data_IF_137645662276
#
_entry.id   IF_137645662276
#
_cell.length_a   1.000
_cell.length_b   1.000
_cell.length_c   1.000
_cell.angle_alpha   90.00
_cell.angle_beta   90.00
_cell.angle_gamma   90.00
#
_symmetry.space_group_name_H-M   'P 1'
#
loop_
_entity.id
_entity.type
_entity.pdbx_description
1 polymer ?
#
# COMPACT_ATOMS: atom_id res chain seq x y z
N UNK A 1 -3.57 -36.15 -10.70
CA UNK A 1 -3.61 -34.98 -10.19
C UNK A 1 -4.65 -34.10 -11.18
N UNK A 2 -5.59 -33.86 -11.00
CA UNK A 2 -6.26 -33.10 -12.15
C UNK A 2 -5.47 -31.56 -11.95
N UNK A 3 -5.32 -31.11 -13.27
CA UNK A 3 -4.84 -29.80 -13.61
C UNK A 3 -5.89 -29.04 -13.29
N UNK A 4 -5.24 -27.98 -12.44
CA UNK A 4 -6.19 -26.27 -12.66
C UNK A 4 -6.87 -25.50 -14.07
N UNK A 5 -7.86 -26.24 -14.08
CA UNK A 5 -8.71 -25.49 -15.54
C UNK A 5 -8.94 -24.55 -14.92
N UNK A 6 -7.94 -23.31 -15.43
CA UNK A 6 -8.20 -21.92 -15.48
C UNK A 6 -9.53 -21.64 -16.81
N UNK A 7 -10.61 -20.97 -15.88
CA UNK A 7 -12.03 -20.42 -16.64
C UNK A 7 -10.94 -19.20 -17.28
N UNK A 8 -11.29 -18.86 -18.36
CA UNK A 8 -11.61 -17.96 -19.44
C UNK A 8 -12.65 -17.07 -19.27
N UNK A 9 -12.25 -15.63 -19.46
CA UNK A 9 -13.99 -14.52 -19.35
C UNK A 9 -14.74 -14.98 -20.52
N UNK A 10 -14.82 -15.45 -21.00
CA UNK A 10 -15.38 -15.94 -22.27
C UNK A 10 -16.14 -17.51 -22.32
N UNK A 11 -15.65 -17.98 -20.37
CA UNK A 11 -16.66 -18.78 -20.29
C UNK A 11 -17.36 -18.84 -19.11
N UNK A 12 -17.02 -17.15 -18.46
CA UNK A 12 -18.31 -16.92 -18.04
C UNK A 12 -19.62 -16.37 -18.37
N UNK A 13 -20.19 -16.88 -18.48
CA UNK A 13 -21.52 -15.99 -18.62
C UNK A 13 -21.93 -14.64 -17.83
N UNK A 14 -22.35 -13.43 -18.52
CA UNK A 14 -22.62 -12.21 -17.50
C UNK A 14 -23.35 -12.72 -16.56
N UNK A 15 -23.11 -11.81 -15.42
CA UNK A 15 -24.14 -12.17 -14.05
C UNK A 15 -24.53 -13.27 -13.55
N UNK A 16 -23.37 -14.74 -14.27
CA UNK A 16 -23.68 -15.93 -13.57
C UNK A 16 -22.61 -16.17 -12.10
N UNK A 17 -21.69 -14.77 -11.68
CA UNK A 17 -21.21 -15.27 -10.79
C UNK A 17 -21.94 -14.25 -9.94
N UNK A 18 -22.77 -15.26 -8.74
CA UNK A 18 -23.06 -14.43 -7.63
C UNK A 18 -22.25 -14.24 -5.71
N UNK A 19 -22.54 -13.73 -5.31
CA UNK A 19 -21.68 -13.81 -3.77
C UNK A 19 -21.64 -15.08 -3.59
N UNK A 20 -22.71 -16.38 -3.49
CA UNK A 20 -22.58 -17.37 -3.26
C UNK A 20 -21.55 -18.47 -3.71
N UNK A 21 -21.24 -17.73 -4.77
CA UNK A 21 -19.94 -18.58 -5.45
C UNK A 21 -18.39 -18.16 -5.16
N UNK A 22 -18.75 -17.34 -4.46
CA UNK A 22 -17.51 -16.99 -3.74
C UNK A 22 -17.25 -17.09 -2.20
N UNK A 23 -16.04 -18.30 -1.88
CA UNK A 23 -15.91 -18.32 -0.87
C UNK A 23 -14.88 -16.90 -0.10
N UNK A 24 -16.17 -16.03 0.15
CA UNK A 24 -15.68 -14.75 1.06
C UNK A 24 -14.72 -14.79 2.40
N UNK A 25 -14.64 -16.45 3.02
CA UNK A 25 -13.69 -16.10 4.39
C UNK A 25 -12.28 -16.29 3.27
N UNK A 26 -11.99 -16.62 2.07
CA UNK A 26 -11.00 -16.64 1.63
C UNK A 26 -10.19 -14.81 1.13
N UNK A 27 -11.25 -14.28 1.20
CA UNK A 27 -11.14 -13.01 0.69
C UNK A 27 -10.39 -11.69 1.41
N UNK A 28 -9.24 -11.82 1.44
CA UNK A 28 -8.37 -10.99 2.15
C UNK A 28 -7.21 -9.55 1.48
N UNK A 29 -7.44 -8.69 2.52
CA UNK A 29 -6.35 -7.65 1.78
C UNK A 29 -4.75 -8.23 2.22
N UNK A 30 -4.05 -8.06 0.86
CA UNK A 30 -2.40 -8.23 1.20
C UNK A 30 -1.75 -7.50 1.65
N UNK A 31 -1.22 -7.49 2.73
CA UNK A 31 -0.18 -7.07 3.73
C UNK A 31 1.17 -7.25 3.35
N UNK A 32 2.25 -6.41 3.24
CA UNK A 32 3.48 -6.38 2.86
C UNK A 32 3.98 -5.82 4.55
N UNK A 33 4.90 -6.28 5.19
CA UNK A 33 5.60 -5.94 6.39
C UNK A 33 6.93 -5.06 5.91
N UNK A 34 7.16 -3.95 6.29
CA UNK A 34 9.09 -3.26 6.48
C UNK A 34 9.59 -3.27 7.84
N UNK A 35 10.59 -4.40 7.48
CA UNK A 35 11.28 -4.74 9.10
C UNK A 35 12.57 -5.22 8.59
N UNK A 36 13.15 -4.88 10.07
CA UNK A 36 14.50 -5.47 9.64
C UNK A 36 14.66 -7.09 9.26
N UNK A 37 13.49 -7.73 9.49
CA UNK A 37 13.88 -9.53 9.46
C UNK A 37 13.93 -9.20 7.61
N UNK A 38 13.18 -8.22 6.84
CA UNK A 38 13.25 -8.56 5.60
C UNK A 38 13.77 -7.16 4.85
N UNK A 39 14.42 -6.95 5.65
CA UNK A 39 15.81 -5.91 4.84
C UNK A 39 15.44 -4.82 3.89
N UNK A 40 13.99 -4.05 4.15
CA UNK A 40 13.60 -3.14 2.72
C UNK A 40 14.73 -2.16 2.55
N UNK A 41 15.41 -1.79 3.35
CA UNK A 41 16.69 -0.94 3.35
C UNK A 41 16.12 0.53 3.84
N UNK A 42 16.37 1.90 3.03
CA UNK A 42 15.34 3.00 3.62
C UNK A 42 14.78 3.95 2.34
N UNK A 43 14.37 2.97 1.12
CA UNK A 43 13.39 2.98 0.30
C UNK A 43 12.64 1.50 0.14
N UNK A 44 11.19 2.10 -0.37
CA UNK A 44 9.93 1.57 -0.63
C UNK A 44 9.64 1.48 -2.38
N UNK A 45 9.78 0.74 -3.16
CA UNK A 45 8.14 1.03 -4.12
C UNK A 45 6.97 0.56 -3.83
N UNK A 46 5.93 0.66 -3.95
CA UNK A 46 4.48 0.12 -3.72
C UNK A 46 4.78 -0.77 -5.10
N UNK A 47 3.91 -1.46 -4.75
CA UNK A 47 3.72 -2.93 -5.60
C UNK A 47 2.59 -2.91 -6.20
N UNK A 48 2.07 -3.44 -6.94
CA UNK A 48 0.75 -3.79 -7.56
C UNK A 48 0.26 -4.63 -7.09
N UNK A 49 0.48 -5.18 -6.42
CA UNK A 49 -0.16 -6.29 -5.21
C UNK A 49 -0.64 -5.53 -4.07
N UNK A 50 0.34 -4.30 -3.80
CA UNK A 50 0.16 -4.15 -2.17
C UNK A 50 -1.38 -3.40 -1.93
N UNK A 51 -2.13 -3.99 -0.39
CA UNK A 51 -2.68 -2.72 -0.10
C UNK A 51 -3.02 -2.41 1.23
N UNK A 52 -2.00 -3.36 2.26
CA UNK A 52 -1.37 -2.52 3.40
C UNK A 52 -0.24 -2.80 3.78
N UNK A 53 0.30 -1.27 3.96
CA UNK A 53 1.70 -1.73 4.25
C UNK A 53 2.48 -1.36 5.33
N UNK A 54 2.40 -2.34 6.19
CA UNK A 54 2.94 -2.14 7.77
C UNK A 54 5.01 -2.04 7.89
N UNK A 55 4.90 -0.55 8.70
CA UNK A 55 6.17 0.33 8.49
C UNK A 55 6.68 0.17 9.73
N UNK A 56 7.68 -0.60 10.40
CA UNK A 56 8.48 -0.25 11.97
C UNK A 56 9.72 0.31 11.43
N UNK A 57 10.05 1.63 11.40
CA UNK A 57 10.99 2.14 12.11
C UNK A 57 11.83 2.12 13.03
N UNK A 58 11.37 1.59 14.53
CA UNK A 58 12.16 1.68 15.26
C UNK A 58 13.14 0.93 15.02
N UNK A 59 14.11 0.91 16.34
CA UNK A 59 15.33 0.11 16.30
C UNK A 59 15.38 -1.24 16.08
N UNK A 60 16.64 -1.72 15.69
CA UNK A 60 16.69 -3.20 14.82
C UNK A 60 16.71 -4.03 16.03
N UNK A 61 17.45 -3.98 17.35
CA UNK A 61 16.78 -4.83 18.41
C UNK A 61 15.34 -5.12 18.79
N UNK A 62 14.29 -4.21 18.28
CA UNK A 62 13.01 -4.06 18.55
C UNK A 62 11.97 -4.51 17.35
N UNK A 63 13.19 -5.39 16.02
CA UNK A 63 12.37 -5.75 15.14
C UNK A 63 12.14 -4.45 14.10
N UNK A 64 12.78 -3.63 14.50
CA UNK A 64 12.43 -2.13 13.42
C UNK A 64 13.62 -2.28 12.04
N UNK A 65 13.67 -0.85 11.39
CA UNK A 65 14.24 -0.99 10.37
C UNK A 65 15.83 -0.22 10.85
N UNK A 66 15.40 0.72 11.67
CA UNK A 66 16.29 1.73 12.77
C UNK A 66 16.62 2.99 11.63
N UNK A 67 15.75 2.99 10.45
CA UNK A 67 16.05 4.19 9.91
C UNK A 67 14.83 5.04 9.37
N UNK A 68 15.03 5.93 9.18
CA UNK A 68 13.18 6.59 8.24
C UNK A 68 13.56 5.80 6.91
N UNK A 69 12.42 5.86 6.23
CA UNK A 69 11.91 5.38 4.86
C UNK A 69 11.21 6.23 4.31
N UNK A 70 11.73 6.38 2.91
CA UNK A 70 10.52 6.27 2.01
C UNK A 70 9.97 5.60 0.77
N UNK A 71 8.61 5.27 1.00
CA UNK A 71 7.76 4.65 0.04
C UNK A 71 7.37 5.65 -0.88
N UNK A 72 7.55 5.13 -2.09
CA UNK A 72 6.93 5.58 -3.45
C UNK A 72 5.67 5.32 -3.80
N UNK A 73 4.78 5.90 -3.70
CA UNK A 73 3.70 5.36 -4.55
C UNK A 73 3.80 5.45 -5.97
N UNK A 74 2.72 4.44 -6.16
CA UNK A 74 2.91 4.10 -7.87
C UNK A 74 1.89 5.09 -8.48
N UNK A 75 1.96 5.04 -9.69
CA UNK A 75 1.38 5.90 -10.72
C UNK A 75 -0.78 6.46 -10.37
N UNK A 76 -0.75 7.14 -9.92
CA UNK A 76 -2.11 7.55 -9.52
C UNK A 76 -3.44 7.49 -10.97
N UNK A 77 -2.88 6.40 -11.52
CA UNK A 77 -3.61 6.34 -13.07
C UNK A 77 -4.76 5.31 -13.17
N UNK A 78 -5.03 4.72 -11.98
CA UNK A 78 -5.72 3.60 -11.65
C UNK A 78 -7.02 4.05 -10.53
N UNK A 79 -7.96 4.08 -11.10
CA UNK A 79 -8.96 4.60 -10.31
C UNK A 79 -9.75 3.75 -9.40
N UNK A 80 -9.44 4.43 -7.88
CA UNK A 80 -10.52 3.52 -6.97
C UNK A 80 -9.57 2.88 -6.59
N UNK A 81 -8.02 2.86 -6.81
CA UNK A 81 -6.98 1.95 -5.75
C UNK A 81 -6.53 2.26 -4.44
N UNK A 82 -6.78 1.68 -3.57
CA UNK A 82 -6.46 1.69 -2.35
C UNK A 82 -5.59 1.76 -1.65
N UNK A 83 -4.55 2.53 -0.69
CA UNK A 83 -3.00 1.81 -0.33
C UNK A 83 -3.46 2.61 0.93
N UNK A 84 -2.68 1.70 2.28
CA UNK A 84 -2.84 1.79 3.62
C UNK A 84 -1.34 1.90 4.22
N UNK A 85 -0.98 3.26 4.94
CA UNK A 85 0.49 2.87 5.41
C UNK A 85 0.58 2.81 6.89
N UNK A 86 0.67 2.18 7.42
CA UNK A 86 0.57 2.14 9.00
C UNK A 86 2.11 1.96 9.69
N UNK A 87 1.92 3.33 10.45
CA UNK A 87 3.95 3.14 11.69
C UNK A 87 3.11 1.94 11.98
N UNK A 88 3.67 0.39 12.05
CA UNK A 88 3.34 -0.74 12.86
C UNK A 88 4.49 -0.71 14.21
N UNK A 89 5.31 0.17 14.03
CA UNK A 89 6.72 0.07 14.75
C UNK A 89 6.42 1.11 15.88
N UNK A 90 5.36 2.42 15.60
CA UNK A 90 5.02 3.71 16.86
C UNK A 90 6.75 4.20 16.77
N UNK A 91 7.56 4.95 15.94
CA UNK A 91 8.65 5.13 16.09
C UNK A 91 8.76 6.35 15.06
N UNK A 92 7.69 6.68 13.89
CA UNK A 92 7.90 7.61 12.63
C UNK A 92 8.42 9.20 13.29
N UNK A 93 8.28 9.26 14.62
CA UNK A 93 8.56 10.99 14.52
C UNK A 93 10.13 10.96 15.16
N UNK A 94 10.66 9.54 15.31
CA UNK A 94 12.30 9.57 15.40
C UNK A 94 12.53 9.40 13.98
N UNK A 95 11.90 8.08 13.48
CA UNK A 95 12.33 7.67 12.28
C UNK A 95 11.53 7.85 11.35
N UNK A 96 11.62 8.71 10.40
CA UNK A 96 10.03 9.67 9.58
C UNK A 96 9.74 8.42 8.68
N UNK A 97 8.31 8.29 8.31
CA UNK A 97 7.96 7.41 7.13
C UNK A 97 7.37 8.64 6.13
N UNK A 98 8.20 8.79 4.98
CA UNK A 98 7.55 9.97 4.02
C UNK A 98 7.28 8.88 2.79
N UNK A 99 5.38 9.32 2.61
CA UNK A 99 5.10 8.92 1.32
C UNK A 99 5.33 9.84 0.19
N UNK A 100 6.03 9.34 -0.92
CA UNK A 100 6.10 10.23 -1.71
C UNK A 100 5.69 10.11 -3.30
N UNK A 101 5.50 10.60 -3.96
CA UNK A 101 4.18 10.14 -5.64
C UNK A 101 5.45 9.82 -6.60
N UNK A 102 4.85 9.29 -7.47
CA UNK A 102 5.15 8.89 -8.49
C UNK A 102 5.32 9.99 -9.90
N UNK A 103 6.19 10.22 -10.25
CA UNK A 103 6.27 11.26 -11.55
C UNK A 103 6.21 12.76 -11.22
N UNK A 104 5.14 12.94 -11.62
CA UNK A 104 4.31 14.26 -11.55
C UNK A 104 3.10 13.87 -10.92
N UNK A 105 2.80 12.94 -10.55
CA UNK A 105 1.13 12.84 -9.22
C UNK A 105 1.30 13.79 -8.39
N UNK A 106 0.58 14.19 -7.39
CA UNK A 106 0.47 14.90 -6.59
C UNK A 106 -0.31 13.74 -5.31
N UNK A 107 -0.64 14.40 -4.17
CA UNK A 107 -1.57 14.42 -3.06
C UNK A 107 -2.70 15.96 -3.00
N UNK A 108 -3.99 15.24 -2.57
CA UNK A 108 -4.99 16.08 -2.13
C UNK A 108 -5.04 17.07 -3.41
N UNK A 109 -4.89 16.89 -4.71
CA UNK A 109 -5.04 17.65 -5.78
C UNK A 109 -4.24 19.14 -5.35
N UNK A 110 -3.05 18.69 -4.52
CA UNK A 110 -2.34 20.02 -5.17
C UNK A 110 -0.80 20.09 -5.78
N UNK A 111 -0.62 20.23 -6.56
CA UNK A 111 0.62 20.03 -7.39
C UNK A 111 1.96 20.04 -7.24
N UNK A 112 2.19 21.58 -5.87
CA UNK A 112 2.77 21.43 -5.15
C UNK A 112 3.72 20.54 -4.12
N UNK A 113 2.33 19.09 -3.52
CA UNK A 113 2.50 18.42 -2.83
C UNK A 113 3.25 17.28 -3.02
N UNK A 114 4.96 17.29 -3.22
CA UNK A 114 5.43 16.17 -3.86
C UNK A 114 5.52 14.73 -2.54
N UNK A 115 5.16 14.91 -1.66
CA UNK A 115 5.31 14.01 -0.38
C UNK A 115 4.35 14.36 0.68
N UNK A 116 4.10 13.38 1.29
CA UNK A 116 3.44 13.60 2.33
C UNK A 116 4.32 12.73 4.44
N UNK A 117 4.23 12.85 5.33
CA UNK A 117 4.79 12.14 6.60
C UNK A 117 4.03 11.82 7.28
N UNK A 118 3.80 10.85 8.05
CA UNK A 118 3.31 10.69 9.23
C UNK A 118 3.57 11.74 10.13
N UNK A 119 2.59 12.51 10.58
CA UNK A 119 2.95 13.06 11.95
C UNK A 119 2.47 12.80 13.35
N UNK A 120 2.25 11.92 13.65
CA UNK A 120 2.84 10.96 15.00
C UNK A 120 2.73 9.48 14.84
N UNK A 121 3.35 9.03 15.78
CA UNK A 121 3.56 8.05 16.39
C UNK A 121 2.88 6.71 16.19
N UNK A 122 2.92 5.67 15.31
CA UNK A 122 1.73 4.90 15.44
C UNK A 122 0.72 5.45 14.34
N UNK A 123 0.61 6.15 13.39
CA UNK A 123 -0.41 6.72 12.53
C UNK A 123 -0.36 5.89 11.46
N UNK A 124 -1.71 6.06 10.85
CA UNK A 124 -2.29 5.26 9.50
C UNK A 124 -2.84 6.02 8.76
N UNK A 125 -2.02 6.28 7.26
CA UNK A 125 -2.37 6.87 6.38
C UNK A 125 -3.30 6.37 5.42
N UNK A 126 -4.31 6.35 4.98
CA UNK A 126 -5.07 6.01 4.07
C UNK A 126 -5.01 6.44 2.61
N UNK A 127 -5.13 6.00 1.57
CA UNK A 127 -4.96 7.06 0.19
C UNK A 127 -5.18 6.25 -0.73
N UNK A 128 -6.23 6.67 -1.63
CA UNK A 128 -7.10 6.56 -2.63
C UNK A 128 -6.58 7.40 -4.17
N UNK A 129 -6.42 6.55 -5.25
CA UNK A 129 -6.21 7.77 -6.30
C UNK A 129 -7.44 7.65 -6.96
N UNK A 130 -7.37 8.51 -7.91
CA UNK A 130 -8.57 9.12 -8.27
C UNK A 130 -8.68 9.29 -10.24
N UNK A 131 -7.83 8.20 -10.85
CA UNK A 131 -7.51 7.22 -11.80
C UNK A 131 -6.77 8.80 -12.42
N UNK A 132 -6.39 9.78 -12.17
CA UNK A 132 -5.37 10.69 -13.13
C UNK A 132 -3.72 11.02 -12.42
N UNK A 133 -3.92 11.43 -11.98
CA UNK A 133 -2.92 12.39 -11.28
C UNK A 133 -2.65 12.83 -9.65
N UNK A 134 -3.70 12.17 -9.42
CA UNK A 134 -3.74 12.53 -7.75
C UNK A 134 -4.08 11.27 -6.63
N UNK A 135 -3.57 11.45 -5.14
CA UNK A 135 -3.60 10.86 -4.57
C UNK A 135 -4.09 11.13 -3.21
N UNK A 136 -5.51 10.68 -2.90
CA UNK A 136 -6.22 11.95 -1.69
C UNK A 136 -5.80 10.69 -0.37
N UNK A 137 -5.65 11.51 0.46
CA UNK A 137 -6.14 11.24 1.99
C UNK A 137 -7.10 11.08 2.46
N UNK A 138 -7.85 9.72 3.02
CA UNK A 138 -9.24 9.68 3.53
C UNK A 138 -9.26 9.23 5.10
#
# INVERSE_FOLDING_TARGET
MAGKTGIRGAQIQDDSITGSDIDESTLRYPVTSLWSGNDPGTTYTVADGDYVILVSTRPTAQGGIDSAITITMPSASTSGRMIIIKDAGGHSQTNAITIQRAGSDNFDGNPSTTSIQHSSDAESITLISNGNSSWYKI
#
